data_IF_522596285397
#
_entry.id   IF_522596285397
#
_cell.length_a   1.000
_cell.length_b   1.000
_cell.length_c   1.000
_cell.angle_alpha   90.00
_cell.angle_beta   90.00
_cell.angle_gamma   90.00
#
_symmetry.space_group_name_H-M   'P 1'
#
loop_
_entity.id
_entity.type
_entity.pdbx_description
1 polymer ?
#
# COMPACT_ATOMS: atom_id res chain seq x y z
N UNK A 1 19.85 -18.49 -21.43
CA UNK A 1 20.13 -16.58 -21.26
C UNK A 1 19.44 -16.31 -20.04
N UNK A 2 20.75 -16.30 -18.99
CA UNK A 2 20.42 -16.20 -17.42
C UNK A 2 20.44 -14.81 -16.93
N UNK A 3 19.08 -13.82 -16.78
CA UNK A 3 19.13 -12.49 -16.48
C UNK A 3 19.59 -12.52 -14.97
N UNK A 4 20.22 -13.24 -14.11
CA UNK A 4 20.59 -13.10 -13.14
C UNK A 4 22.22 -13.08 -13.12
N UNK A 5 22.72 -12.17 -12.47
CA UNK A 5 23.81 -11.35 -11.78
C UNK A 5 24.29 -10.07 -12.41
N UNK A 6 23.97 -9.26 -12.83
CA UNK A 6 24.72 -8.26 -12.69
C UNK A 6 24.31 -7.35 -11.24
N UNK A 7 25.40 -6.89 -10.38
CA UNK A 7 24.92 -5.94 -9.41
C UNK A 7 24.63 -4.33 -9.78
N UNK A 8 23.66 -3.76 -9.53
CA UNK A 8 23.11 -2.41 -9.53
C UNK A 8 24.30 -1.96 -9.91
N UNK A 9 24.61 -0.89 -10.81
CA UNK A 9 25.64 0.35 -10.51
C UNK A 9 25.76 0.93 -9.48
N UNK A 10 26.62 1.76 -8.76
CA UNK A 10 26.87 2.16 -7.77
C UNK A 10 26.07 3.58 -8.15
N UNK A 11 24.73 3.90 -7.50
CA UNK A 11 24.33 5.11 -7.45
C UNK A 11 25.06 6.43 -6.95
N UNK A 12 25.25 7.22 -7.56
CA UNK A 12 25.35 8.51 -7.04
C UNK A 12 24.83 9.23 -6.33
N UNK A 13 25.39 10.18 -5.11
CA UNK A 13 24.43 11.12 -4.34
C UNK A 13 23.12 11.25 -5.09
N UNK A 14 22.89 12.10 -6.25
CA UNK A 14 22.18 12.11 -7.30
C UNK A 14 20.91 11.59 -6.79
N UNK A 15 21.55 10.52 -7.66
CA UNK A 15 20.36 9.41 -7.96
C UNK A 15 19.97 8.77 -6.79
N UNK A 16 20.74 8.33 -5.55
CA UNK A 16 20.19 8.16 -4.35
C UNK A 16 19.33 8.92 -3.56
N UNK A 17 19.34 10.49 -3.90
CA UNK A 17 18.62 11.45 -3.00
C UNK A 17 17.22 11.46 -4.42
N UNK A 18 17.15 11.43 -5.78
CA UNK A 18 15.90 11.15 -6.48
C UNK A 18 15.42 9.68 -5.94
N UNK A 19 15.89 8.61 -5.75
CA UNK A 19 14.84 7.98 -5.32
C UNK A 19 14.63 7.96 -4.29
N UNK A 20 15.16 8.52 -3.27
CA UNK A 20 14.81 8.69 -2.01
C UNK A 20 13.32 9.82 -2.00
N UNK A 21 13.64 10.63 -2.91
CA UNK A 21 12.40 11.80 -3.01
C UNK A 21 11.16 11.07 -3.17
N UNK A 22 11.32 9.96 -4.58
CA UNK A 22 10.28 9.13 -5.16
C UNK A 22 9.73 7.97 -4.47
N UNK A 23 10.16 7.19 -3.50
CA UNK A 23 10.45 6.05 -3.23
C UNK A 23 10.36 5.96 -1.24
N UNK A 24 10.84 7.06 -0.86
CA UNK A 24 10.96 6.63 0.38
C UNK A 24 9.46 7.32 1.25
N UNK A 25 8.48 6.65 1.59
CA UNK A 25 7.20 6.61 2.33
C UNK A 25 7.74 7.21 3.89
N UNK A 26 6.28 8.29 3.88
CA UNK A 26 5.64 8.83 4.93
C UNK A 26 4.58 8.64 5.48
N UNK A 27 4.42 8.15 6.29
CA UNK A 27 3.21 7.55 7.37
C UNK A 27 2.67 9.15 7.48
N UNK A 28 1.05 9.59 6.47
CA UNK A 28 0.36 10.92 6.80
C UNK A 28 -1.13 10.52 7.02
N UNK A 29 -0.99 9.30 7.82
CA UNK A 29 -2.90 9.64 7.61
C UNK A 29 -3.31 9.23 9.01
N UNK A 30 -2.35 10.26 10.00
CA UNK A 30 -2.88 10.40 11.03
C UNK A 30 -3.08 9.95 12.62
N UNK A 31 -2.49 8.63 12.18
CA UNK A 31 -2.70 7.82 12.83
C UNK A 31 -1.46 7.29 14.00
N UNK A 32 -1.46 6.71 14.99
CA UNK A 32 -0.52 6.61 15.52
C UNK A 32 0.55 5.38 14.68
N UNK A 33 1.88 5.77 15.40
CA UNK A 33 3.12 4.86 14.70
C UNK A 33 2.72 3.15 14.60
N UNK A 34 2.22 2.88 15.64
CA UNK A 34 1.96 1.34 15.94
C UNK A 34 0.61 0.92 15.21
N UNK A 35 -0.19 2.01 14.63
CA UNK A 35 -1.76 1.42 14.28
C UNK A 35 -1.11 0.57 13.26
N UNK A 36 -0.50 1.15 12.11
CA UNK A 36 -0.25 0.51 10.77
C UNK A 36 -0.12 -1.21 11.09
N UNK A 37 0.93 -1.13 11.97
CA UNK A 37 1.41 -2.86 12.09
C UNK A 37 0.29 -3.81 12.99
N UNK A 38 -0.40 -3.07 13.99
CA UNK A 38 -1.86 -3.94 14.46
C UNK A 38 -2.53 -3.69 13.53
N UNK A 39 -2.93 -3.06 12.73
CA UNK A 39 -4.59 -2.59 11.92
C UNK A 39 -4.25 -3.14 10.52
N UNK A 40 -3.28 -3.90 9.94
CA UNK A 40 -2.70 -4.25 8.88
C UNK A 40 -3.29 -5.84 9.08
N UNK A 41 -2.57 -6.23 10.36
CA UNK A 41 -2.45 -7.88 10.78
C UNK A 41 -4.10 -7.97 11.06
N UNK A 42 -4.60 -7.21 11.68
CA UNK A 42 -6.04 -7.25 12.09
C UNK A 42 -6.92 -7.61 11.12
N UNK A 43 -7.33 -6.41 9.84
CA UNK A 43 -7.82 -6.43 8.76
C UNK A 43 -7.43 -8.00 7.94
N UNK A 44 -6.21 -8.42 7.38
CA UNK A 44 -5.64 -9.24 7.03
C UNK A 44 -6.49 -10.98 7.21
N UNK A 45 -6.53 -10.78 9.61
CA UNK A 45 -7.29 -11.99 10.18
C UNK A 45 -8.86 -11.77 9.90
N UNK A 46 -9.15 -11.01 9.78
CA UNK A 46 -10.89 -10.48 9.47
C UNK A 46 -11.04 -11.14 8.38
N UNK A 47 -10.48 -10.73 7.21
CA UNK A 47 -10.95 -11.20 5.59
C UNK A 47 -10.77 -12.82 5.52
N UNK A 48 -9.66 -13.16 6.52
CA UNK A 48 -9.35 -14.63 5.94
C UNK A 48 -10.94 -15.37 6.59
N UNK A 49 -10.63 -14.64 8.05
CA UNK A 49 -11.83 -15.46 8.77
C UNK A 49 -12.99 -15.25 8.22
N UNK A 50 -13.20 -14.30 7.88
CA UNK A 50 -15.13 -14.37 6.86
C UNK A 50 -14.93 -14.60 5.62
N UNK A 51 -13.74 -15.15 5.15
CA UNK A 51 -14.39 -16.08 3.67
C UNK A 51 -13.90 -17.58 4.17
N UNK A 52 -13.37 -17.99 5.69
CA UNK A 52 -13.66 -19.68 6.22
C UNK A 52 -15.25 -19.45 6.72
N UNK A 53 -15.56 -18.60 6.93
CA UNK A 53 -17.01 -18.42 7.70
C UNK A 53 -18.08 -18.75 6.46
N UNK A 54 -17.66 -17.98 5.52
CA UNK A 54 -18.71 -18.21 4.19
C UNK A 54 -18.86 -19.67 4.15
N UNK A 55 -17.18 -20.28 3.59
CA UNK A 55 -17.07 -21.49 3.33
C UNK A 55 -17.83 -22.47 4.13
N UNK A 56 -17.52 -22.45 5.30
CA UNK A 56 -17.81 -22.99 6.29
C UNK A 56 -20.06 -23.12 6.13
N UNK A 57 -20.29 -21.83 6.10
CA UNK A 57 -21.57 -21.84 5.92
C UNK A 57 -22.03 -22.97 4.68
N UNK A 58 -21.66 -22.52 3.24
CA UNK A 58 -21.66 -23.26 2.36
C UNK A 58 -21.82 -24.95 2.72
N UNK A 59 -20.58 -25.28 3.22
CA UNK A 59 -19.97 -26.70 3.33
C UNK A 59 -21.19 -27.42 4.15
N UNK A 60 -21.82 -26.68 5.16
CA UNK A 60 -22.83 -27.59 6.16
C UNK A 60 -23.85 -27.72 5.14
N UNK A 61 -24.17 -27.12 3.95
CA UNK A 61 -25.07 -27.58 3.08
C UNK A 61 -25.06 -29.06 2.59
N UNK A 62 -23.55 -30.33 2.84
CA UNK A 62 -23.37 -30.95 2.23
C UNK A 62 -23.49 -32.06 3.43
N UNK A 63 -23.61 -31.34 4.80
CA UNK A 63 -24.29 -32.33 5.52
C UNK A 63 -24.97 -33.25 5.76
N UNK A 64 -25.05 -34.25 6.26
CA UNK A 64 -26.87 -35.21 6.54
C UNK A 64 -26.26 -36.93 5.50
N UNK A 65 -27.22 -36.92 5.07
CA UNK A 65 -27.13 -37.89 4.17
C UNK A 65 -25.57 -38.12 2.93
N UNK A 66 -25.28 -39.23 2.82
CA UNK A 66 -24.67 -39.33 1.78
C UNK A 66 -25.10 -39.13 0.39
N UNK A 67 -24.65 -37.92 -0.10
CA UNK A 67 -25.01 -37.90 -1.16
C UNK A 67 -24.05 -37.05 -2.37
N UNK A 68 -23.48 -37.47 -3.38
CA UNK A 68 -22.71 -37.22 -4.25
C UNK A 68 -23.01 -35.81 -5.36
N UNK A 69 -24.51 -36.31 -5.42
CA UNK A 69 -24.30 -35.17 -6.46
C UNK A 69 -24.64 -33.92 -5.78
N UNK A 70 -25.19 -33.92 -4.81
CA UNK A 70 -25.60 -32.57 -3.61
C UNK A 70 -23.76 -32.28 -3.02
N UNK A 71 -23.10 -33.03 -3.05
CA UNK A 71 -21.72 -32.73 -2.21
C UNK A 71 -20.78 -31.91 -3.90
N UNK A 72 -21.00 -32.23 -4.76
CA UNK A 72 -20.34 -32.14 -6.14
C UNK A 72 -21.03 -30.22 -5.80
N UNK A 73 -22.06 -29.82 -5.80
CA UNK A 73 -22.97 -28.37 -6.07
C UNK A 73 -22.01 -27.86 -4.95
N UNK A 74 -22.09 -28.38 -3.96
CA UNK A 74 -21.76 -27.75 -2.73
C UNK A 74 -20.24 -27.65 -2.61
N UNK A 75 -19.59 -28.27 -3.46
CA UNK A 75 -18.05 -28.09 -4.41
C UNK A 75 -17.59 -27.18 -5.06
N UNK A 76 -18.85 -26.84 -5.82
CA UNK A 76 -18.69 -25.94 -7.31
C UNK A 76 -19.06 -24.58 -6.32
N UNK A 77 -19.67 -24.69 -5.38
CA UNK A 77 -19.79 -23.32 -4.76
C UNK A 77 -19.22 -22.76 -3.57
N UNK A 78 -18.23 -23.87 -3.02
CA UNK A 78 -17.36 -23.05 -2.42
C UNK A 78 -15.87 -22.60 -3.10
N UNK A 79 -15.88 -23.27 -4.19
CA UNK A 79 -14.61 -22.90 -5.32
C UNK A 79 -14.96 -21.60 -5.88
N UNK A 80 -16.55 -21.45 -5.95
CA UNK A 80 -17.08 -19.95 -6.17
C UNK A 80 -16.39 -19.02 -5.66
N UNK A 81 -16.38 -18.85 -4.05
CA UNK A 81 -16.00 -18.06 -3.28
C UNK A 81 -14.93 -17.32 -3.34
N UNK A 82 -14.94 -15.92 -3.24
CA UNK A 82 -13.49 -15.35 -3.23
C UNK A 82 -13.19 -14.29 -1.88
N UNK A 83 -12.11 -14.56 -1.33
CA UNK A 83 -12.02 -13.87 -0.53
C UNK A 83 -11.51 -12.11 -0.84
N UNK A 84 -12.16 -11.60 0.00
CA UNK A 84 -12.14 -9.94 -0.35
C UNK A 84 -10.67 -9.90 -0.35
N UNK A 85 -9.84 -8.75 -0.93
CA UNK A 85 -8.54 -8.66 -1.08
C UNK A 85 -8.58 -7.83 -0.27
N UNK A 86 -7.29 -7.23 0.45
CA UNK A 86 -7.08 -6.54 1.47
C UNK A 86 -5.27 -5.85 0.85
N UNK A 87 -6.18 -5.12 0.55
CA UNK A 87 -4.23 -3.55 -0.15
C UNK A 87 -4.00 -2.83 0.78
N UNK A 88 -3.00 -3.06 0.91
CA UNK A 88 -2.58 -1.54 2.18
C UNK A 88 -2.22 -0.68 1.18
N UNK A 89 -2.89 0.93 1.52
CA UNK A 89 -2.87 1.78 0.70
C UNK A 89 -1.16 2.68 1.12
N UNK A 90 -0.40 2.93 -0.12
CA UNK A 90 1.17 3.13 -0.32
C UNK A 90 1.32 4.45 0.70
N UNK A 91 2.17 4.47 1.63
CA UNK A 91 2.69 5.62 2.09
C UNK A 91 3.17 6.80 1.10
N UNK A 92 2.80 7.87 1.78
CA UNK A 92 2.79 9.23 0.64
C UNK A 92 4.91 9.06 0.44
N UNK A 93 5.12 9.23 -0.82
CA UNK A 93 6.72 9.77 -1.43
C UNK A 93 7.09 11.03 -0.51
N UNK A 94 8.18 10.98 0.04
CA UNK A 94 8.95 12.01 0.65
C UNK A 94 8.63 13.52 -0.02
N UNK A 95 8.64 12.98 -1.44
CA UNK A 95 8.80 14.59 -2.33
C UNK A 95 7.67 15.11 -2.21
N UNK A 96 6.40 14.29 -1.99
CA UNK A 96 4.87 15.00 -1.87
C UNK A 96 4.83 15.58 -0.72
N UNK A 97 5.68 14.90 0.93
CA UNK A 97 5.54 15.19 1.88
C UNK A 97 6.30 16.26 2.51
N UNK A 98 7.63 16.63 1.78
CA UNK A 98 8.06 18.07 1.46
C UNK A 98 7.41 19.15 0.78
N UNK A 99 7.16 18.42 -0.22
CA UNK A 99 6.16 19.77 -0.92
C UNK A 99 4.74 20.33 0.07
N UNK A 100 3.96 19.37 0.50
CA UNK A 100 2.81 19.73 1.22
C UNK A 100 3.41 20.86 2.77
N UNK A 101 4.68 20.36 3.30
CA UNK A 101 5.07 20.87 4.53
C UNK A 101 5.46 22.14 4.26
N UNK A 102 6.40 22.35 3.13
CA UNK A 102 6.65 23.88 3.14
C UNK A 102 5.62 24.51 2.66
N UNK A 103 4.24 24.49 1.77
CA UNK A 103 3.30 24.50 1.32
C UNK A 103 2.40 25.39 2.47
N UNK A 104 2.56 24.32 3.83
CA UNK A 104 1.73 24.14 5.29
C UNK A 104 2.31 25.74 5.92
N UNK A 105 3.81 25.63 5.61
CA UNK A 105 4.88 26.62 6.26
C UNK A 105 4.46 27.77 5.62
N UNK A 106 4.57 28.17 4.40
CA UNK A 106 3.63 29.22 3.54
C UNK A 106 2.58 29.48 4.05
N UNK A 107 1.38 28.88 4.55
CA UNK A 107 0.10 29.44 4.87
C UNK A 107 -0.03 29.70 6.26
N UNK A 108 1.12 28.91 6.53
CA UNK A 108 1.51 29.56 8.89
C UNK A 108 2.06 30.78 8.75
N UNK A 109 2.57 31.16 7.56
CA UNK A 109 3.35 32.59 7.82
C UNK A 109 5.12 32.29 8.26
N UNK A 110 5.66 31.54 8.12
CA UNK A 110 7.11 30.88 8.66
C UNK A 110 7.50 31.15 7.54
N UNK A 111 7.98 30.63 6.47
CA UNK A 111 8.37 31.04 4.89
C UNK A 111 8.05 31.79 4.48
N UNK A 112 8.43 32.89 3.55
CA UNK A 112 7.83 33.45 2.30
C UNK A 112 7.70 32.25 1.30
N UNK A 113 6.87 33.09 0.63
CA UNK A 113 6.47 32.25 -0.74
C UNK A 113 7.04 31.65 -2.04
N UNK A 114 7.83 33.08 -1.96
CA UNK A 114 8.62 32.67 -3.21
C UNK A 114 10.00 31.63 -2.87
N UNK A 115 10.45 31.79 -1.85
CA UNK A 115 11.47 30.74 -1.37
C UNK A 115 10.72 29.31 -1.12
N UNK A 116 9.85 29.11 -0.51
CA UNK A 116 9.04 27.67 -0.80
C UNK A 116 8.83 27.48 -2.06
N UNK A 117 8.48 28.17 -3.22
CA UNK A 117 8.23 27.92 -4.39
C UNK A 117 9.60 27.22 -5.16
N UNK A 118 10.78 28.40 -4.86
CA UNK A 118 11.72 27.73 -5.09
C UNK A 118 12.40 26.57 -5.43
N UNK A 119 12.02 26.14 -3.49
CA UNK A 119 12.41 24.72 -3.45
C UNK A 119 11.48 23.37 -3.42
N UNK A 120 10.21 23.83 -3.98
CA UNK A 120 9.15 23.07 -4.24
C UNK A 120 9.65 22.16 -5.96
N UNK A 121 10.11 23.72 -6.53
CA UNK A 121 10.91 23.56 -7.71
C UNK A 121 11.66 22.20 -7.85
N UNK A 122 12.83 22.75 -7.17
CA UNK A 122 13.88 22.13 -6.88
C UNK A 122 13.60 20.20 -6.49
N UNK A 123 12.63 19.77 -5.76
CA UNK A 123 12.07 18.89 -4.92
C UNK A 123 11.39 18.04 -6.43
N UNK A 124 10.86 18.89 -7.05
CA UNK A 124 9.82 18.05 -8.09
C UNK A 124 11.10 17.83 -9.11
N UNK A 125 11.96 18.59 -9.70
CA UNK A 125 12.91 18.37 -10.30
C UNK A 125 14.03 16.98 -10.04
N UNK A 126 14.05 16.87 -9.01
CA UNK A 126 14.78 16.11 -8.48
C UNK A 126 14.16 14.65 -8.47
N UNK A 127 12.80 14.93 -8.59
CA UNK A 127 12.41 13.64 -8.60
C UNK A 127 11.64 13.20 -10.52
N UNK A 128 12.44 14.01 -11.28
CA UNK A 128 12.08 13.90 -12.52
C UNK A 128 10.04 13.98 -13.10
N UNK A 129 9.65 15.22 -11.96
CA UNK A 129 8.39 15.46 -12.65
C UNK A 129 8.68 16.75 -13.37
N UNK A 130 7.83 17.14 -14.17
CA UNK A 130 8.07 18.33 -14.89
C UNK A 130 7.37 19.70 -13.90
N UNK A 131 8.08 20.92 -14.24
CA UNK A 131 8.26 22.30 -12.92
C UNK A 131 6.34 22.49 -12.86
#
# INVERSE_FOLDING_TARGET
>A
MDRKTSRPPRRTPQEKKRLSYAKDGRNTYGQHDKASRRGVRRRKATAHRAHRHSADRVLRGALGAVDPERADLVGQDVQSLRRKPFAKAPDTPLGEFVEARLRRRVALGVDAEATALTRIAHVRGRRGLAA
#
